data_IF_968564497229
#
_entry.id   IF_968564497229
#
_cell.length_a   1.000
_cell.length_b   1.000
_cell.length_c   1.000
_cell.angle_alpha   90.00
_cell.angle_beta   90.00
_cell.angle_gamma   90.00
#
_symmetry.space_group_name_H-M   'P 1'
#
loop_
_entity.id
_entity.type
_entity.pdbx_description
1 polymer ?
#
# COMPACT_ATOMS: atom_id res chain seq x y z
N UNK A 1 -24.42 -8.27 -11.06
CA UNK A 1 -23.48 -8.94 -11.65
C UNK A 1 -21.73 -8.18 -10.57
N UNK A 2 -21.42 -8.89 -10.16
CA UNK A 2 -20.68 -8.40 -9.09
C UNK A 2 -18.90 -8.82 -9.84
N UNK A 3 -18.54 -7.52 -10.41
CA UNK A 3 -16.82 -7.33 -10.78
C UNK A 3 -15.97 -7.43 -9.69
N UNK A 4 -15.02 -8.48 -9.54
CA UNK A 4 -14.27 -8.31 -8.43
C UNK A 4 -12.81 -8.23 -9.09
N UNK A 5 -11.54 -7.33 -8.39
CA UNK A 5 -10.51 -7.48 -8.87
C UNK A 5 -9.47 -8.13 -8.33
N UNK A 6 -8.57 -9.32 -8.04
CA UNK A 6 -7.62 -9.91 -7.02
C UNK A 6 -6.50 -8.74 -7.37
N UNK A 7 -6.30 -8.36 -6.44
CA UNK A 7 -4.62 -7.77 -6.19
C UNK A 7 -4.00 -8.82 -6.25
N UNK A 8 -2.90 -9.07 -7.43
CA UNK A 8 -1.87 -9.74 -7.56
C UNK A 8 0.05 -8.73 -7.58
N UNK A 9 0.37 -9.82 -7.40
CA UNK A 9 1.92 -9.36 -7.56
C UNK A 9 2.24 -8.66 -9.10
N UNK A 10 2.85 -7.49 -8.57
CA UNK A 10 3.15 -6.73 -9.81
C UNK A 10 2.03 -5.84 -10.48
N UNK A 11 0.67 -5.88 -9.47
CA UNK A 11 0.25 -4.61 -10.19
C UNK A 11 0.92 -3.65 -9.79
N UNK A 12 0.47 -2.47 -10.66
CA UNK A 12 1.14 -1.03 -9.90
C UNK A 12 -0.85 -0.51 -9.40
N UNK A 13 -1.04 -0.14 -8.34
CA UNK A 13 -1.61 0.63 -7.41
C UNK A 13 -1.78 2.29 -7.38
N UNK A 14 -2.46 3.09 -7.60
CA UNK A 14 -2.39 4.34 -6.78
C UNK A 14 -3.65 4.55 -5.62
N UNK A 15 -2.89 5.04 -4.63
CA UNK A 15 -4.02 5.29 -3.31
C UNK A 15 -3.67 7.14 -2.49
N UNK A 16 -4.45 7.24 -1.94
CA UNK A 16 -4.13 8.22 -1.02
C UNK A 16 -3.75 7.43 0.04
N UNK A 17 -2.69 8.18 1.19
CA UNK A 17 -2.06 7.56 2.31
C UNK A 17 -1.73 8.56 3.38
N UNK A 18 -1.77 8.60 4.62
CA UNK A 18 -1.59 8.73 5.43
C UNK A 18 -0.10 8.18 6.59
N UNK A 19 0.83 9.31 6.31
CA UNK A 19 2.10 8.78 6.71
C UNK A 19 2.18 8.98 8.31
N UNK A 20 2.99 8.49 9.23
CA UNK A 20 3.48 8.30 10.23
C UNK A 20 3.71 9.68 10.93
N UNK A 21 3.89 10.34 10.39
CA UNK A 21 4.16 12.19 10.84
C UNK A 21 2.41 12.47 10.12
N UNK A 22 1.71 12.14 9.81
CA UNK A 22 -0.17 12.54 9.33
C UNK A 22 0.07 13.63 8.45
N UNK A 23 1.18 13.28 7.83
CA UNK A 23 1.08 13.72 6.30
C UNK A 23 0.60 13.04 5.25
N UNK A 24 -0.93 13.47 4.53
CA UNK A 24 -1.75 12.86 3.69
C UNK A 24 -0.44 12.92 2.35
N UNK A 25 -0.71 12.01 0.62
CA UNK A 25 -0.10 12.37 -0.09
C UNK A 25 -0.75 11.08 -1.01
N UNK A 26 -0.23 11.11 -2.55
CA UNK A 26 -0.99 10.17 -3.07
C UNK A 26 0.14 9.61 -3.21
N UNK A 27 0.48 7.91 -3.39
CA UNK A 27 1.41 6.89 -3.73
C UNK A 27 1.22 6.37 -5.25
N UNK A 28 2.21 5.98 -5.76
CA UNK A 28 2.23 5.23 -6.81
C UNK A 28 2.70 3.86 -6.38
N UNK A 29 2.41 2.33 -5.96
CA UNK A 29 3.06 1.80 -5.89
C UNK A 29 2.83 0.10 -6.54
N UNK A 30 4.16 -0.83 -6.69
CA UNK A 30 4.29 -1.83 -7.08
C UNK A 30 4.20 -3.09 -6.32
N UNK A 31 2.78 -3.78 -6.53
CA UNK A 31 2.08 -4.71 -5.23
C UNK A 31 3.51 -5.77 -5.53
N UNK A 32 3.98 -6.02 -4.19
CA UNK A 32 5.14 -7.29 -3.71
C UNK A 32 3.86 -8.51 -2.93
N UNK A 33 2.53 -8.26 -2.07
CA UNK A 33 1.97 -8.82 -1.77
C UNK A 33 1.25 -7.89 -0.08
N UNK A 34 0.46 -8.79 0.47
CA UNK A 34 -0.03 -8.26 2.15
C UNK A 34 0.55 -9.08 2.73
N UNK A 35 1.24 -8.88 4.12
CA UNK A 35 1.71 -9.68 5.11
C UNK A 35 0.58 -9.13 6.22
N UNK A 36 0.53 -9.79 7.42
CA UNK A 36 0.20 -9.63 8.93
C UNK A 36 1.33 -9.58 9.58
N UNK A 37 1.18 -7.88 10.01
CA UNK A 37 2.70 -8.14 10.59
C UNK A 37 2.57 -6.69 11.72
N UNK A 38 4.00 -6.54 11.90
CA UNK A 38 4.75 -5.09 12.36
C UNK A 38 6.14 -4.56 12.81
N UNK A 39 6.17 -3.58 12.55
CA UNK A 39 7.92 -3.46 12.63
C UNK A 39 8.50 -2.12 12.93
N UNK A 40 8.76 -1.12 12.88
CA UNK A 40 10.13 0.30 13.48
C UNK A 40 8.81 0.97 13.49
N UNK A 41 8.22 1.00 12.00
CA UNK A 41 7.18 2.07 11.55
C UNK A 41 5.77 1.74 12.31
N UNK A 42 5.60 0.55 11.98
CA UNK A 42 4.30 0.08 12.30
C UNK A 42 4.16 -0.63 13.71
N UNK A 43 4.31 -0.11 14.47
CA UNK A 43 4.47 -0.58 16.06
C UNK A 43 3.64 -1.93 16.39
N UNK A 44 1.90 -1.77 16.01
CA UNK A 44 1.08 -2.77 16.25
C UNK A 44 0.49 -3.45 14.79
N UNK A 45 0.69 -5.08 15.55
CA UNK A 45 0.21 -6.38 14.78
C UNK A 45 -1.15 -5.29 13.65
N UNK A 46 -0.82 -5.53 12.29
CA UNK A 46 -2.32 -5.25 11.15
C UNK A 46 -1.59 -5.60 9.82
N UNK A 47 -2.39 -5.57 9.05
CA UNK A 47 -2.01 -5.74 7.66
C UNK A 47 -1.71 -4.84 7.06
N UNK A 48 -0.05 -5.20 6.16
CA UNK A 48 0.76 -4.31 5.43
C UNK A 48 0.81 -4.50 4.21
N UNK A 49 0.48 -3.50 2.98
CA UNK A 49 0.80 -4.05 1.99
C UNK A 49 2.27 -3.69 1.63
N UNK A 50 3.19 -5.26 1.48
CA UNK A 50 4.77 -4.77 1.12
C UNK A 50 4.76 -4.72 -0.78
N UNK A 51 4.94 -3.25 -0.94
CA UNK A 51 5.21 -2.69 -2.44
C UNK A 51 6.54 -1.51 -2.45
N UNK A 52 6.89 -1.63 -3.77
CA UNK A 52 7.48 -0.82 -4.42
C UNK A 52 6.84 0.43 -4.08
N UNK A 53 7.49 1.55 -3.58
CA UNK A 53 6.98 2.42 -3.78
C UNK A 53 7.68 3.59 -5.15
N UNK A 54 7.10 3.57 -6.44
CA UNK A 54 7.41 3.95 -7.17
C UNK A 54 8.34 5.47 -7.83
N UNK A 55 7.82 6.07 -6.48
CA UNK A 55 8.25 7.91 -6.26
C UNK A 55 9.94 7.58 -5.67
N UNK A 56 10.11 6.89 -5.01
CA UNK A 56 10.94 6.61 -3.91
C UNK A 56 12.10 5.75 -4.40
N UNK A 57 11.25 4.77 -5.14
CA UNK A 57 12.38 3.36 -5.77
C UNK A 57 12.39 2.66 -4.62
N UNK A 58 12.01 2.43 -3.34
CA UNK A 58 12.48 1.17 -2.41
C UNK A 58 11.48 0.94 -2.14
N UNK A 59 11.60 -0.24 -1.11
CA UNK A 59 10.28 -1.22 -0.75
C UNK A 59 10.13 -0.49 0.50
N UNK A 60 8.23 -0.33 0.71
CA UNK A 60 7.69 0.08 1.48
C UNK A 60 6.71 -0.96 2.24
N UNK A 61 6.24 -0.72 3.43
CA UNK A 61 5.45 -1.51 3.72
C UNK A 61 4.00 -0.28 4.17
N UNK A 62 2.91 -0.50 3.36
CA UNK A 62 2.12 0.71 3.88
C UNK A 62 0.95 0.13 4.78
N UNK A 63 0.64 0.30 5.76
CA UNK A 63 -0.41 0.46 6.60
C UNK A 63 -1.83 0.35 5.47
N UNK A 64 -2.58 -0.68 5.33
CA UNK A 64 -4.20 -1.29 4.99
C UNK A 64 -5.20 -0.22 5.51
N UNK A 65 -5.11 0.05 6.80
CA UNK A 65 -6.14 1.01 7.15
C UNK A 65 -5.62 2.41 7.01
N UNK A 66 -4.72 3.02 6.78
CA UNK A 66 -4.23 4.43 6.28
C UNK A 66 -4.21 4.01 5.03
N UNK A 67 -4.83 3.34 3.94
CA UNK A 67 -4.66 3.96 2.46
C UNK A 67 -6.01 4.30 2.00
N UNK A 68 -6.61 5.02 1.50
CA UNK A 68 -7.96 5.69 0.90
C UNK A 68 -7.83 5.79 -0.55
N UNK A 69 -9.00 5.78 -1.62
CA UNK A 69 -9.19 6.06 -3.06
C UNK A 69 -8.25 4.96 -3.87
N UNK A 70 -7.75 3.76 -3.46
CA UNK A 70 -7.18 2.66 -3.60
C UNK A 70 -7.73 2.40 -5.28
N UNK A 71 -6.97 2.61 -6.27
CA UNK A 71 -7.17 2.15 -7.31
C UNK A 71 -5.93 1.38 -8.49
N UNK A 72 -6.49 0.74 -9.58
CA UNK A 72 -5.50 -0.15 -10.19
C UNK A 72 -4.91 1.22 -11.09
N UNK A 73 -3.64 1.42 -11.58
CA UNK A 73 -3.26 1.99 -12.54
C UNK A 73 -3.06 1.21 -13.63
N UNK A 74 -3.39 1.72 -14.90
CA UNK A 74 -2.89 1.50 -16.07
C UNK A 74 -1.66 2.02 -16.27
#
# INVERSE_FOLDING_TARGET
MTKYFELEKNDVIEFDYINWKGEKGKRKALVRGVVWGSNEWHKEQQFLLRAIDMEKNDVRYFALKDMDNVKISE
#
